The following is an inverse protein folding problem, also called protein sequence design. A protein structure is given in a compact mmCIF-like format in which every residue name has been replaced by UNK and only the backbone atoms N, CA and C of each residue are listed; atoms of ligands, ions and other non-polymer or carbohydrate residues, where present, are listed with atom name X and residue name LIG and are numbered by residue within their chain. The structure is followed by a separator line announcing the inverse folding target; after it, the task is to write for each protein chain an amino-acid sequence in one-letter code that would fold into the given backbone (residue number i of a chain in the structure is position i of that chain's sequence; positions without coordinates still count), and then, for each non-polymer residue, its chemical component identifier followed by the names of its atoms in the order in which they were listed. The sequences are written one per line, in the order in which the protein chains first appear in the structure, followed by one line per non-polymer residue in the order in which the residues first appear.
data_IF_852988816078
#
_entry.id   IF_852988816078
#
_cell.length_a   1.000
_cell.length_b   1.000
_cell.length_c   1.000
_cell.angle_alpha   90.00
_cell.angle_beta   90.00
_cell.angle_gamma   90.00
#
_symmetry.space_group_name_H-M   'P 1'
#
loop_
_entity.id
_entity.type
_entity.pdbx_description
1 polymer ?
#
# COMPACT_ATOMS: atom_id res chain seq x y z
N UNK A 1 40.02 64.34 40.08
CA UNK A 1 40.90 63.09 39.90
C UNK A 1 40.44 62.41 38.77
N UNK A 2 41.46 62.03 37.66
CA UNK A 2 40.63 61.68 36.53
C UNK A 2 40.12 61.77 35.92
N UNK A 3 39.57 61.70 34.48
CA UNK A 3 40.09 61.55 33.42
C UNK A 3 39.26 61.69 31.98
N UNK A 4 40.49 62.65 31.31
CA UNK A 4 39.88 62.61 29.73
C UNK A 4 39.12 61.50 28.65
N UNK A 5 37.80 61.55 28.13
CA UNK A 5 38.63 61.93 26.48
C UNK A 5 37.33 61.67 25.64
N UNK A 6 37.39 62.54 24.55
CA UNK A 6 36.39 62.52 23.31
C UNK A 6 35.91 61.48 22.38
N UNK A 7 35.66 61.17 21.46
CA UNK A 7 35.19 61.02 20.20
C UNK A 7 33.92 61.06 19.77
N UNK A 8 33.06 62.12 18.86
CA UNK A 8 33.30 62.15 17.53
C UNK A 8 33.08 60.73 16.41
N UNK A 9 31.80 61.30 16.15
CA UNK A 9 31.20 60.78 14.87
C UNK A 9 31.90 59.65 14.66
N UNK A 10 30.55 58.50 13.58
CA UNK A 10 30.86 57.92 12.63
C UNK A 10 29.55 57.65 12.00
N UNK A 11 29.12 58.29 10.86
CA UNK A 11 27.71 58.22 10.03
C UNK A 11 28.35 57.62 8.98
N UNK A 12 27.60 56.36 8.19
CA UNK A 12 28.06 55.39 7.77
C UNK A 12 27.90 54.20 8.11
N UNK A 13 26.97 53.06 7.37
CA UNK A 13 26.80 52.56 6.53
C UNK A 13 24.82 51.98 6.72
N UNK A 14 23.89 52.97 6.07
CA UNK A 14 22.73 52.33 6.32
C UNK A 14 22.63 52.12 4.23
N UNK A 15 22.92 51.01 4.22
CA UNK A 15 22.37 50.22 2.75
C UNK A 15 23.12 48.69 2.34
N UNK A 16 22.64 47.60 2.13
CA UNK A 16 22.25 46.36 1.83
C UNK A 16 22.57 45.19 3.03
N UNK A 17 21.16 45.22 3.37
CA UNK A 17 20.85 44.30 4.15
C UNK A 17 19.28 43.93 3.88
N UNK A 18 18.64 43.75 2.69
CA UNK A 18 17.22 43.38 2.64
C UNK A 18 16.75 43.03 0.80
N UNK A 19 17.35 41.58 0.81
CA UNK A 19 17.21 41.01 -0.60
C UNK A 19 17.97 40.08 -0.08
N UNK A 20 17.75 38.80 0.66
CA UNK A 20 18.71 37.75 0.98
C UNK A 20 17.25 36.60 1.63
N UNK A 21 15.78 36.64 1.20
CA UNK A 21 14.61 36.24 2.17
C UNK A 21 13.86 35.68 1.07
N UNK A 22 14.11 35.15 -0.07
CA UNK A 22 13.26 35.23 -1.37
C UNK A 22 13.51 33.69 -2.49
N UNK A 23 14.60 32.80 -1.67
CA UNK A 23 14.50 31.55 -2.67
C UNK A 23 14.92 30.65 -1.75
N UNK A 24 13.69 30.06 -0.74
CA UNK A 24 13.74 28.80 -0.41
C UNK A 24 11.68 28.63 -0.45
N UNK A 25 11.43 28.67 -1.65
CA UNK A 25 10.46 28.11 -2.22
C UNK A 25 10.89 26.51 -2.44
N UNK A 26 11.24 25.73 -1.46
CA UNK A 26 11.50 24.20 -1.33
C UNK A 26 11.03 23.33 -2.61
N UNK A 27 11.42 23.19 -3.49
CA UNK A 27 11.51 22.21 -4.91
C UNK A 27 10.80 20.79 -3.71
N UNK A 28 9.84 20.72 -3.91
CA UNK A 28 9.10 19.70 -3.29
C UNK A 28 9.68 18.02 -4.32
N UNK A 29 10.87 17.65 -3.99
CA UNK A 29 11.57 16.68 -4.69
C UNK A 29 10.59 15.23 -3.84
N UNK A 30 9.97 15.08 -5.04
CA UNK A 30 8.89 13.82 -4.74
C UNK A 30 10.29 12.85 -5.21
N UNK A 31 10.49 12.11 -4.29
CA UNK A 31 11.38 11.07 -4.41
C UNK A 31 10.84 10.09 -5.82
N UNK A 32 11.78 10.60 -6.93
CA UNK A 32 11.61 9.59 -7.99
C UNK A 32 12.24 8.54 -7.24
N UNK A 33 11.37 7.36 -7.69
CA UNK A 33 11.48 5.82 -7.39
C UNK A 33 13.52 5.62 -8.62
N UNK A 34 14.61 5.15 -8.03
CA UNK A 34 15.43 4.84 -8.92
C UNK A 34 14.82 3.89 -9.96
N UNK A 35 13.53 3.11 -9.50
CA UNK A 35 13.19 1.96 -10.53
C UNK A 35 12.82 2.42 -12.15
N UNK A 36 13.56 1.82 -13.41
CA UNK A 36 13.46 1.69 -14.23
C UNK A 36 11.76 0.98 -14.75
N UNK A 37 11.15 1.72 -15.29
CA UNK A 37 9.47 1.51 -15.53
C UNK A 37 10.05 0.75 -17.53
N UNK A 38 9.31 -0.42 -17.76
CA UNK A 38 9.25 -0.98 -18.91
C UNK A 38 8.14 -0.03 -19.74
N UNK A 39 7.89 0.07 -20.69
CA UNK A 39 7.22 0.68 -21.83
C UNK A 39 5.42 -0.54 -21.66
N UNK A 40 4.64 0.23 -22.09
CA UNK A 40 3.37 -0.33 -22.50
C UNK A 40 3.60 -1.80 -23.50
N UNK A 41 3.21 -2.77 -23.11
CA UNK A 41 2.46 -3.97 -24.74
C UNK A 41 1.21 -3.48 -24.87
N UNK A 42 0.70 -3.27 -26.12
CA UNK A 42 -0.64 -2.95 -26.43
C UNK A 42 -1.27 -3.83 -26.73
N UNK A 43 -0.41 -5.47 -27.13
CA UNK A 43 -1.43 -6.50 -27.05
C UNK A 43 -1.80 -6.95 -25.86
N UNK A 44 -1.17 -6.69 -24.29
CA UNK A 44 -1.69 -6.84 -23.30
C UNK A 44 -2.44 -5.97 -22.49
N UNK A 45 -2.19 -4.59 -22.92
CA UNK A 45 -2.91 -3.82 -22.52
C UNK A 45 -4.34 -3.80 -23.12
N UNK A 46 -4.77 -4.91 -24.13
CA UNK A 46 -6.17 -5.01 -24.78
C UNK A 46 -6.60 -6.05 -23.87
N UNK A 47 -5.59 -7.56 -23.64
CA UNK A 47 -6.27 -8.71 -22.65
C UNK A 47 -6.70 -8.17 -21.06
N UNK A 48 -5.72 -6.84 -20.87
CA UNK A 48 -5.83 -6.76 -19.78
C UNK A 48 -7.43 -5.97 -19.77
N UNK A 49 -6.89 -5.23 -20.60
CA UNK A 49 -8.75 -4.24 -20.70
C UNK A 49 -9.84 -5.37 -20.86
N UNK A 50 -9.55 -6.49 -21.35
CA UNK A 50 -10.45 -7.33 -21.70
C UNK A 50 -11.06 -8.30 -20.03
N UNK A 51 -9.86 -8.07 -19.42
CA UNK A 51 -10.18 -9.16 -18.34
C UNK A 51 -10.86 -8.51 -17.13
N UNK A 52 -10.28 -7.36 -17.38
CA UNK A 52 -10.89 -6.32 -16.30
C UNK A 52 -12.47 -5.85 -16.47
N UNK A 53 -13.18 -6.07 -18.02
CA UNK A 53 -14.79 -6.44 -18.41
C UNK A 53 -15.25 -7.96 -18.17
N UNK A 54 -14.12 -8.70 -17.54
CA UNK A 54 -15.00 -10.07 -17.34
C UNK A 54 -15.06 -10.15 -16.15
N UNK A 55 -15.85 -10.65 -15.23
CA UNK A 55 -16.24 -11.15 -13.57
C UNK A 55 -15.68 -13.38 -13.43
N UNK A 56 -14.75 -13.14 -12.81
CA UNK A 56 -14.70 -14.65 -12.11
C UNK A 56 -13.45 -15.03 -12.92
N UNK A 57 -13.10 -16.20 -13.09
CA UNK A 57 -12.18 -17.06 -13.60
C UNK A 57 -12.37 -17.57 -14.96
N UNK A 58 -11.57 -17.43 -15.66
CA UNK A 58 -11.68 -18.41 -17.22
C UNK A 58 -10.53 -17.47 -18.72
N UNK A 59 -10.63 -18.60 -19.64
CA UNK A 59 -9.52 -17.56 -20.50
C UNK A 59 -10.61 -16.76 -21.57
N UNK A 60 -10.08 -15.89 -21.52
CA UNK A 60 -10.52 -14.64 -22.51
C UNK A 60 -10.61 -14.96 -24.05
N UNK A 61 -11.84 -14.70 -24.13
CA UNK A 61 -12.08 -15.51 -25.73
C UNK A 61 -11.18 -15.13 -27.08
N UNK A 62 -11.26 -16.99 -27.48
CA UNK A 62 -10.41 -17.14 -28.47
C UNK A 62 -8.77 -16.53 -28.50
N UNK A 63 -8.61 -16.45 -27.13
CA UNK A 63 -7.29 -16.92 -26.75
C UNK A 63 -6.78 -17.86 -25.61
N UNK A 64 -5.62 -17.76 -25.25
CA UNK A 64 -4.55 -18.85 -24.44
C UNK A 64 -4.43 -18.66 -23.25
N UNK A 65 -4.57 -17.08 -23.06
CA UNK A 65 -4.92 -16.31 -21.30
C UNK A 65 -5.75 -16.78 -20.52
N UNK A 66 -5.70 -17.00 -19.61
CA UNK A 66 -6.58 -17.07 -18.27
C UNK A 66 -7.18 -15.87 -17.73
N UNK A 67 -7.84 -14.89 -17.26
CA UNK A 67 -8.17 -13.88 -17.02
C UNK A 67 -8.86 -14.18 -15.36
N UNK A 68 -8.50 -13.92 -14.33
CA UNK A 68 -8.98 -13.86 -13.03
C UNK A 68 -8.95 -12.43 -12.42
N UNK A 69 -10.55 -12.40 -12.50
CA UNK A 69 -10.89 -11.01 -11.90
C UNK A 69 -12.32 -11.41 -10.98
N UNK A 70 -11.41 -11.58 -9.83
CA UNK A 70 -12.59 -12.14 -8.51
C UNK A 70 -11.79 -12.01 -7.04
N UNK A 71 -12.93 -12.05 -5.84
CA UNK A 71 -12.59 -12.23 -4.70
C UNK A 71 -11.86 -13.64 -5.26
N UNK A 72 -10.48 -13.91 -3.56
CA UNK A 72 -10.03 -15.07 -3.73
C UNK A 72 -11.12 -16.25 -2.62
N UNK A 73 -11.63 -17.11 -3.43
CA UNK A 73 -12.46 -17.60 -2.81
C UNK A 73 -12.32 -19.87 -3.50
N UNK A 74 -12.69 -20.60 -2.57
CA UNK A 74 -12.32 -21.61 -2.55
C UNK A 74 -12.63 -22.32 -4.43
N UNK A 75 -13.58 -21.89 -4.72
CA UNK A 75 -14.21 -22.43 -5.88
C UNK A 75 -13.37 -22.08 -7.17
N UNK A 76 -12.69 -21.06 -7.00
CA UNK A 76 -11.70 -20.57 -8.04
C UNK A 76 -10.90 -20.93 -7.81
N UNK A 77 -10.12 -21.77 -7.01
CA UNK A 77 -9.09 -22.65 -6.94
C UNK A 77 -9.32 -23.72 -7.09
N UNK A 78 -10.53 -24.17 -6.88
CA UNK A 78 -10.79 -25.42 -7.59
C UNK A 78 -10.92 -25.09 -9.03
N UNK A 79 -11.36 -24.22 -9.26
CA UNK A 79 -11.60 -23.89 -11.37
C UNK A 79 -9.87 -23.16 -11.72
N UNK A 80 -9.22 -22.86 -10.88
CA UNK A 80 -7.69 -22.49 -11.75
C UNK A 80 -6.92 -23.76 -12.02
N UNK A 81 -7.37 -25.11 -10.94
CA UNK A 81 -6.66 -25.71 -10.55
C UNK A 81 -7.34 -27.25 -12.08
N UNK A 82 -8.51 -27.14 -12.96
CA UNK A 82 -9.03 -27.94 -13.62
C UNK A 82 -8.91 -26.69 -15.01
N UNK A 83 -8.51 -26.20 -14.91
CA UNK A 83 -8.37 -24.98 -16.19
C UNK A 83 -6.43 -25.63 -16.75
N UNK A 84 -6.96 -26.17 -18.60
CA UNK A 84 -5.56 -25.99 -19.13
C UNK A 84 -4.30 -25.10 -18.76
N UNK A 85 -3.41 -25.56 -19.27
CA UNK A 85 -2.22 -24.58 -19.27
C UNK A 85 -2.72 -23.29 -20.31
N UNK A 86 -2.04 -22.01 -19.77
CA UNK A 86 -1.99 -21.03 -20.23
C UNK A 86 -0.84 -20.51 -20.26
N UNK A 87 -0.57 -19.17 -21.74
CA UNK A 87 0.15 -18.68 -21.92
C UNK A 87 0.89 -17.62 -20.69
N UNK A 88 -0.42 -17.19 -20.10
CA UNK A 88 -0.25 -16.28 -19.38
C UNK A 88 -1.40 -16.07 -18.19
N UNK A 89 -1.51 -15.36 -17.01
CA UNK A 89 -2.54 -15.46 -16.23
C UNK A 89 -2.76 -14.17 -15.97
N UNK A 90 -3.72 -13.48 -16.52
CA UNK A 90 -3.98 -11.74 -15.97
C UNK A 90 -4.93 -12.12 -14.46
N UNK A 91 -4.42 -11.33 -13.83
CA UNK A 91 -4.75 -11.45 -12.15
C UNK A 91 -5.32 -10.12 -11.37
N UNK A 92 -6.30 -10.20 -11.18
CA UNK A 92 -6.64 -8.96 -10.37
C UNK A 92 -7.59 -9.54 -9.43
N UNK A 93 -7.63 -8.82 -7.86
CA UNK A 93 -8.27 -9.34 -7.18
C UNK A 93 -8.55 -8.41 -5.82
N UNK A 94 -9.87 -7.73 -4.96
CA UNK A 94 -9.60 -7.02 -3.98
C UNK A 94 -9.03 -7.80 -2.80
N UNK A 95 -8.52 -9.20 -2.83
CA UNK A 95 -8.08 -10.40 -1.86
C UNK A 95 -9.28 -11.31 -1.77
N UNK A 96 -9.54 -11.88 -0.24
CA UNK A 96 -9.97 -12.86 0.02
C UNK A 96 -9.73 -13.72 1.60
N UNK A 97 -9.93 -15.06 1.49
CA UNK A 97 -9.59 -16.33 1.95
C UNK A 97 -8.22 -16.47 2.20
N UNK A 98 -7.29 -16.20 3.36
CA UNK A 98 -6.12 -16.25 3.57
C UNK A 98 -5.43 -17.66 3.17
N UNK A 99 -6.04 -18.64 3.55
CA UNK A 99 -5.52 -20.11 3.52
C UNK A 99 -6.01 -20.07 2.20
N UNK A 100 -6.67 -19.97 1.63
CA UNK A 100 -6.96 -20.46 -0.16
C UNK A 100 -6.19 -19.69 -0.88
N UNK A 101 -5.97 -17.99 -0.57
CA UNK A 101 -4.48 -17.37 -1.38
C UNK A 101 -3.52 -18.09 -1.15
N UNK A 102 -2.62 -18.67 -0.20
CA UNK A 102 -2.15 -18.97 -0.02
C UNK A 102 -1.83 -20.99 -0.93
N UNK A 103 -2.91 -21.18 -0.71
CA UNK A 103 -2.99 -22.70 -1.71
C UNK A 103 -3.08 -22.32 -3.17
N UNK A 104 -3.59 -20.86 -3.23
CA UNK A 104 -3.81 -20.53 -4.60
C UNK A 104 -2.28 -20.00 -5.45
N UNK A 105 -1.56 -19.59 -4.32
CA UNK A 105 -0.16 -19.23 -4.81
C UNK A 105 0.40 -20.85 -5.21
N UNK A 106 0.14 -21.61 -4.38
CA UNK A 106 1.04 -22.53 -4.64
C UNK A 106 0.55 -23.20 -5.85
N UNK A 107 -0.47 -23.33 -6.46
CA UNK A 107 -1.23 -23.79 -7.52
C UNK A 107 -0.54 -22.89 -8.60
N UNK A 108 -0.69 -21.28 -8.47
CA UNK A 108 0.37 -20.36 -9.85
C UNK A 108 1.96 -21.00 -10.03
N UNK A 109 2.55 -21.03 -8.33
CA UNK A 109 3.69 -21.44 -8.55
C UNK A 109 4.03 -22.96 -8.88
N UNK A 110 3.05 -24.18 -9.20
CA UNK A 110 2.89 -25.21 -10.19
C UNK A 110 2.88 -25.10 -11.04
N UNK A 111 2.35 -24.39 -11.38
CA UNK A 111 1.74 -23.68 -13.26
C UNK A 111 3.09 -23.33 -13.69
N UNK A 112 3.65 -22.85 -13.21
CA UNK A 112 5.21 -21.66 -13.49
C UNK A 112 4.40 -20.81 -15.15
N UNK A 113 3.00 -20.44 -15.22
CA UNK A 113 2.75 -19.39 -15.87
C UNK A 113 3.04 -18.10 -15.34
N UNK A 114 3.42 -17.60 -16.55
CA UNK A 114 3.59 -15.74 -16.59
C UNK A 114 2.30 -15.36 -16.14
N UNK A 115 2.31 -14.50 -14.85
CA UNK A 115 0.92 -13.83 -14.13
C UNK A 115 1.08 -12.13 -14.15
N UNK A 116 0.38 -11.71 -14.83
CA UNK A 116 -0.03 -9.77 -15.12
C UNK A 116 -0.65 -9.90 -14.18
N UNK A 117 -0.09 -9.12 -12.99
CA UNK A 117 -0.70 -8.10 -12.20
C UNK A 117 -1.24 -7.03 -12.60
N UNK A 118 -3.00 -6.62 -12.71
CA UNK A 118 -3.69 -5.92 -13.21
C UNK A 118 -4.79 -5.33 -12.21
N UNK A 119 -5.49 -3.99 -12.67
CA UNK A 119 -6.33 -3.53 -11.79
C UNK A 119 -6.02 -3.42 -9.86
N UNK A 120 -7.05 -3.90 -9.22
CA UNK A 120 -6.94 -3.94 -7.96
C UNK A 120 -6.46 -5.39 -7.55
N UNK A 121 -5.09 -5.01 -7.09
CA UNK A 121 -4.98 -6.22 -6.25
C UNK A 121 -4.02 -6.36 -4.86
N UNK A 122 -5.16 -6.46 -3.89
CA UNK A 122 -5.65 -5.83 -2.23
C UNK A 122 -5.76 -7.01 -1.44
N UNK A 123 -5.42 -6.67 -0.44
CA UNK A 123 -5.26 -7.39 1.09
C UNK A 123 -4.26 -8.97 0.41
N UNK A 124 -4.77 -10.24 0.71
CA UNK A 124 -4.65 -11.31 0.79
C UNK A 124 -4.19 -11.32 -1.25
N UNK A 125 -4.42 -10.68 -2.22
CA UNK A 125 -3.65 -10.37 -3.01
C UNK A 125 -2.43 -9.93 -3.08
N UNK A 126 -2.03 -8.92 -2.52
CA UNK A 126 -1.14 -8.31 -2.69
C UNK A 126 0.26 -9.25 -1.09
N UNK A 127 0.11 -9.51 -0.40
CA UNK A 127 -0.27 -10.00 1.08
C UNK A 127 1.18 -11.58 0.42
N UNK A 128 -0.23 -12.23 0.00
CA UNK A 128 0.36 -13.79 -0.69
C UNK A 128 -0.09 -14.42 -2.20
N UNK A 129 -0.77 -13.67 -2.68
CA UNK A 129 -0.43 -14.33 -4.07
C UNK A 129 0.73 -13.70 -4.87
N UNK A 130 1.07 -12.35 -4.66
CA UNK A 130 2.14 -11.54 -5.63
C UNK A 130 3.62 -12.31 -4.96
N UNK A 131 3.61 -12.24 -3.14
CA UNK A 131 4.98 -12.88 -3.06
C UNK A 131 5.58 -14.33 -3.58
N UNK A 132 4.80 -15.05 -3.94
CA UNK A 132 5.24 -16.32 -4.53
C UNK A 132 5.71 -16.27 -5.67
N UNK A 133 4.90 -15.26 -6.74
CA UNK A 133 5.10 -15.38 -8.32
C UNK A 133 6.79 -15.58 -8.74
N UNK A 134 7.05 -16.11 -9.53
CA UNK A 134 8.43 -16.49 -9.61
C UNK A 134 8.24 -15.44 -11.70
N UNK A 135 7.28 -15.44 -12.28
CA UNK A 135 7.09 -14.55 -13.34
C UNK A 135 6.46 -13.28 -13.90
N UNK A 136 6.19 -12.37 -13.00
CA UNK A 136 5.35 -11.28 -12.21
C UNK A 136 5.40 -10.29 -13.60
N UNK A 137 4.30 -10.16 -14.05
CA UNK A 137 4.35 -8.19 -14.44
C UNK A 137 3.80 -7.40 -13.91
N UNK A 138 4.05 -6.68 -13.49
CA UNK A 138 3.32 -5.08 -13.13
C UNK A 138 2.56 -4.74 -14.14
N UNK A 139 1.35 -4.11 -14.76
CA UNK A 139 1.05 -3.61 -15.07
C UNK A 139 0.77 -2.35 -15.37
N UNK A 140 0.45 -1.30 -15.83
CA UNK A 140 0.54 0.06 -15.43
C UNK A 140 -1.08 0.32 -15.09
N UNK A 141 -2.21 -0.68 -15.32
CA UNK A 141 -3.66 -0.19 -14.42
C UNK A 141 -3.40 -0.69 -13.29
N UNK A 142 -2.44 -1.57 -11.84
CA UNK A 142 -2.11 -2.04 -11.24
C UNK A 142 -2.27 -1.24 -9.88
N UNK A 143 -2.93 -1.67 -9.26
CA UNK A 143 -2.98 -0.82 -7.70
C UNK A 143 -2.99 -1.95 -6.26
N UNK A 144 -2.15 -1.82 -5.87
CA UNK A 144 -1.16 -3.13 -5.17
C UNK A 144 -1.16 -2.68 -3.83
N UNK A 145 -1.96 -2.52 -3.04
CA UNK A 145 -1.75 -2.45 -1.41
C UNK A 145 -2.48 -3.58 -0.69
N UNK A 146 -1.54 -3.46 0.57
CA UNK A 146 -1.80 -4.51 1.64
C UNK A 146 -2.56 -3.35 2.60
N UNK A 147 -3.16 -4.19 3.83
CA UNK A 147 -3.91 -3.92 5.19
C UNK A 147 -3.39 -4.53 6.33
N UNK A 148 -3.90 -3.55 7.41
CA UNK A 148 -3.79 -4.10 8.49
C UNK A 148 -2.21 -3.32 9.21
N UNK A 149 -1.77 -3.12 9.94
CA UNK A 149 -0.94 -2.91 10.98
C UNK A 149 -0.23 -3.62 11.65
N UNK A 150 0.27 -4.68 11.01
CA UNK A 150 0.21 -6.58 11.57
C UNK A 150 1.88 -6.26 12.77
N UNK A 151 2.24 -5.37 12.97
CA UNK A 151 3.39 -5.74 13.70
C UNK A 151 3.32 -5.06 15.28
N UNK A 152 2.36 -4.22 15.92
CA UNK A 152 1.76 -4.21 17.07
C UNK A 152 2.82 -4.85 18.07
N UNK A 153 3.44 -4.65 18.81
CA UNK A 153 3.72 -5.43 20.39
C UNK A 153 2.10 -5.13 20.94
N UNK A 154 1.67 -6.43 22.35
CA UNK A 154 0.97 -6.34 22.88
C UNK A 154 0.62 -4.79 23.53
N UNK A 155 1.49 -4.33 24.03
CA UNK A 155 1.64 -3.03 24.81
C UNK A 155 0.83 -1.76 23.83
N UNK A 156 2.08 -1.79 22.50
CA UNK A 156 0.86 -1.11 21.06
C UNK A 156 -0.29 -0.77 21.07
N UNK A 157 -0.60 -2.36 20.56
CA UNK A 157 -1.66 -2.61 20.70
C UNK A 157 -3.62 -2.54 21.16
N UNK A 158 -2.64 -2.87 22.87
CA UNK A 158 -3.69 -2.60 23.76
C UNK A 158 -3.80 -1.29 23.90
N UNK A 159 -2.82 -0.40 23.56
CA UNK A 159 -3.17 1.43 23.78
C UNK A 159 -4.20 1.85 22.70
N UNK A 160 -3.62 0.79 21.74
CA UNK A 160 -4.58 1.10 20.29
C UNK A 160 -5.94 1.07 20.50
N UNK A 161 -6.45 -0.44 20.61
CA UNK A 161 -7.59 -0.61 20.69
C UNK A 161 -8.56 -0.05 22.35
N UNK A 162 -7.84 0.46 22.89
CA UNK A 162 -8.65 0.44 24.55
C UNK A 162 -8.24 2.08 24.23
N UNK A 163 -7.93 2.89 23.30
CA UNK A 163 -8.35 4.23 23.14
C UNK A 163 -7.55 4.70 24.49
N UNK A 164 -5.59 4.78 24.06
CA UNK A 164 -4.60 5.24 24.78
C UNK A 164 -4.65 4.43 26.53
N UNK A 165 -5.55 3.38 26.56
CA UNK A 165 -5.43 3.05 28.08
C UNK A 165 -4.09 1.89 28.07
N UNK A 166 -3.22 2.04 29.01
CA UNK A 166 -2.33 0.92 29.19
C UNK A 166 -2.09 -0.33 29.67
N UNK A 167 -1.79 -1.40 29.55
CA UNK A 167 -2.28 -2.47 30.18
C UNK A 167 -1.60 -2.91 31.07
N UNK A 168 -2.57 -3.29 32.70
CA UNK A 168 -2.08 -3.76 33.50
C UNK A 168 -0.76 -4.63 33.54
N UNK A 169 -0.23 -5.03 34.63
CA UNK A 169 0.78 -6.38 34.71
C UNK A 169 0.02 -7.61 34.30
N UNK A 170 -1.03 -7.87 34.70
CA UNK A 170 -1.64 -9.07 34.86
C UNK A 170 -2.17 -9.35 33.48
N UNK A 171 -2.79 -7.89 32.23
CA UNK A 171 -2.77 -8.27 30.77
C UNK A 171 -1.55 -8.74 30.43
N UNK A 172 -0.44 -7.74 30.48
CA UNK A 172 0.57 -8.29 29.81
C UNK A 172 1.06 -9.82 30.30
N UNK A 173 0.96 -10.01 31.80
CA UNK A 173 1.22 -11.75 31.94
C UNK A 173 0.28 -12.73 31.10
N UNK A 174 -0.88 -12.40 30.99
CA UNK A 174 -2.16 -13.08 30.54
C UNK A 174 -2.08 -12.88 28.54
N UNK A 175 -1.49 -11.91 28.08
CA UNK A 175 -0.98 -12.21 26.43
C UNK A 175 0.24 -12.95 26.62
N UNK A 176 1.04 -12.57 27.70
CA UNK A 176 2.73 -13.43 26.97
C UNK A 176 2.19 -15.17 26.85
N UNK A 177 1.51 -15.45 27.87
CA UNK A 177 0.96 -17.35 27.71
C UNK A 177 -0.51 -17.44 26.57
N UNK A 178 -0.88 -16.38 25.92
CA UNK A 178 -1.47 -16.68 24.73
C UNK A 178 -3.22 -16.78 25.57
N UNK A 179 -3.47 -16.42 26.84
CA UNK A 179 -4.74 -15.97 26.68
C UNK A 179 -5.68 -15.10 27.02
N UNK A 180 -4.75 -13.76 26.30
CA UNK A 180 -5.68 -12.75 25.41
C UNK A 180 -6.13 -13.35 24.16
N UNK A 181 -7.57 -13.16 24.17
CA UNK A 181 -7.52 -13.76 22.86
C UNK A 181 -8.07 -13.03 21.44
N UNK A 182 -8.72 -11.74 21.80
CA UNK A 182 -8.17 -10.62 20.70
C UNK A 182 -6.93 -10.76 20.48
N UNK A 183 -5.87 -10.25 20.87
CA UNK A 183 -4.27 -9.76 20.63
C UNK A 183 -3.76 -11.50 19.75
N UNK A 184 -4.57 -12.50 20.00
CA UNK A 184 -3.42 -13.34 19.86
C UNK A 184 -4.60 -13.89 18.47
N UNK A 185 -5.50 -13.07 18.17
CA UNK A 185 -6.47 -13.61 16.94
C UNK A 185 -5.72 -11.92 15.86
N UNK A 186 -5.73 -10.78 16.16
CA UNK A 186 -4.73 -10.03 15.78
C UNK A 186 -3.42 -10.60 15.23
N UNK A 187 -2.53 -11.07 16.30
CA UNK A 187 -1.42 -11.51 15.83
C UNK A 187 -1.69 -13.05 14.79
N UNK A 188 -2.20 -13.94 15.06
CA UNK A 188 -2.23 -14.88 14.00
C UNK A 188 -2.45 -14.55 12.59
N UNK A 189 -2.95 -13.89 12.17
CA UNK A 189 -3.07 -13.28 10.61
C UNK A 189 -1.61 -12.88 10.39
N UNK A 190 -0.96 -12.55 11.21
CA UNK A 190 0.36 -11.74 11.00
C UNK A 190 1.43 -13.44 11.24
N UNK A 191 1.23 -14.16 11.98
CA UNK A 191 1.64 -15.63 11.36
C UNK A 191 1.79 -16.42 10.52
N UNK A 192 0.71 -16.55 9.77
CA UNK A 192 -0.15 -17.37 8.66
C UNK A 192 0.18 -15.96 7.36
N UNK A 193 0.96 -15.19 7.29
CA UNK A 193 1.88 -14.20 6.25
C UNK A 193 2.99 -14.40 6.57
N UNK A 194 3.45 -14.40 7.39
CA UNK A 194 5.63 -14.80 8.11
C UNK A 194 5.65 -15.82 7.38
N UNK A 195 4.71 -17.15 7.50
CA UNK A 195 5.16 -18.76 7.13
C UNK A 195 4.88 -18.55 5.90
N UNK A 196 3.96 -18.31 5.26
CA UNK A 196 3.95 -17.80 3.80
C UNK A 196 5.30 -17.39 3.50
N UNK A 197 4.92 -15.98 3.16
CA UNK A 197 6.74 -15.33 3.01
C UNK A 197 7.97 -16.47 3.02
N UNK A 198 7.97 -17.05 4.15
CA UNK A 198 9.14 -17.66 4.60
C UNK A 198 9.34 -18.83 3.46
N UNK A 199 7.89 -19.55 3.74
CA UNK A 199 8.02 -20.99 2.05
C UNK A 199 7.95 -20.11 1.08
N UNK A 200 7.78 -19.28 0.25
CA UNK A 200 8.11 -18.62 -1.11
C UNK A 200 9.71 -18.21 -1.09
N UNK A 201 10.22 -17.87 0.01
CA UNK A 201 11.91 -17.58 0.26
C UNK A 201 11.71 -16.04 -0.13
N UNK A 202 10.70 -15.24 0.48
CA UNK A 202 10.12 -13.72 0.45
C UNK A 202 10.55 -13.25 1.86
N UNK A 203 11.36 -12.19 1.78
CA UNK A 203 11.84 -11.80 3.36
C UNK A 203 10.72 -11.25 3.82
N UNK A 204 10.69 -11.60 5.38
CA UNK A 204 9.39 -10.98 6.31
C UNK A 204 9.07 -9.50 6.30
N UNK A 205 10.44 -8.88 5.90
CA UNK A 205 10.73 -7.45 5.38
C UNK A 205 9.44 -7.00 4.86
N UNK A 206 9.07 -7.44 3.34
CA UNK A 206 8.12 -7.43 2.84
C UNK A 206 6.38 -6.55 3.54
N UNK A 207 5.71 -7.74 4.35
CA UNK A 207 5.68 -7.06 5.34
C UNK A 207 5.44 -6.00 6.22
N UNK A 208 6.64 -6.37 6.70
CA UNK A 208 7.01 -5.28 8.15
C UNK A 208 7.57 -4.68 7.57
N UNK A 209 8.01 -3.83 6.62
CA UNK A 209 7.89 -2.05 6.17
C UNK A 209 6.73 -1.36 5.80
N UNK A 210 6.04 -2.10 5.36
CA UNK A 210 4.55 -1.73 4.90
C UNK A 210 3.58 -1.58 6.53
N UNK A 211 4.12 -2.51 7.06
CA UNK A 211 3.28 -2.24 8.82
C UNK A 211 3.74 -0.85 9.17
N UNK A 212 5.04 -1.04 9.28
CA UNK A 212 6.12 -0.04 9.90
C UNK A 212 5.48 1.13 9.57
N UNK A 213 5.43 1.15 8.28
CA UNK A 213 5.08 2.77 7.45
C UNK A 213 3.48 3.30 7.86
N UNK A 214 2.41 2.12 7.75
CA UNK A 214 1.15 2.07 8.14
C UNK A 214 1.21 3.06 9.44
N UNK A 215 1.93 2.22 10.46
CA UNK A 215 1.64 2.93 12.13
C UNK A 215 2.31 4.12 12.36
N UNK A 216 3.51 4.48 11.19
CA UNK A 216 4.08 5.62 11.42
C UNK A 216 2.40 7.10 11.10
N UNK A 217 1.80 6.71 9.74
CA UNK A 217 1.02 7.19 9.20
C UNK A 217 0.06 7.43 9.70
N UNK A 218 -0.49 6.53 10.37
CA UNK A 218 -1.77 6.76 11.63
C UNK A 218 -1.12 7.31 12.71
N UNK A 219 -0.08 7.53 13.57
CA UNK A 219 0.32 8.09 14.26
C UNK A 219 0.44 9.49 14.18
N UNK A 220 0.59 9.57 12.58
CA UNK A 220 0.66 11.63 12.06
C UNK A 220 -0.52 11.58 12.19
N UNK A 221 -1.26 11.11 11.48
CA UNK A 221 -2.65 11.17 11.34
C UNK A 221 -3.85 11.01 12.22
N UNK A 222 -3.71 12.49 13.33
CA UNK A 222 -4.44 12.42 14.67
C UNK A 222 -6.04 12.89 14.56
N UNK A 223 -6.69 12.81 13.41
CA UNK A 223 -8.07 13.28 13.05
C UNK A 223 -8.81 11.87 13.71
N UNK A 224 -8.35 10.89 13.43
CA UNK A 224 -9.49 10.03 13.86
C UNK A 224 -8.30 8.11 13.67
N UNK A 225 -8.59 7.45 14.73
CA UNK A 225 -7.78 6.44 15.23
C UNK A 225 -9.12 5.41 14.92
N UNK A 226 -8.94 4.48 13.75
CA UNK A 226 -9.21 3.06 13.23
C UNK A 226 -8.81 2.07 13.45
N UNK A 227 -9.30 0.53 13.50
CA UNK A 227 -8.30 -0.34 14.05
C UNK A 227 -7.37 -0.51 13.17
N UNK A 228 -6.29 -1.28 13.50
CA UNK A 228 -5.36 -1.39 13.09
C UNK A 228 -5.32 -2.49 12.21
N UNK A 229 -6.18 -3.01 11.46
CA UNK A 229 -6.29 -4.04 10.71
C UNK A 229 -7.27 -3.02 9.09
N UNK A 230 -7.45 -1.96 9.83
CA UNK A 230 -8.53 -0.81 8.74
C UNK A 230 -7.57 0.24 8.16
N UNK A 231 -6.32 0.06 8.09
CA UNK A 231 -5.31 1.33 7.27
C UNK A 231 -4.77 0.09 6.14
N UNK A 232 -5.09 0.69 5.52
CA UNK A 232 -4.16 0.58 3.73
C UNK A 232 -2.90 1.12 3.65
N UNK A 233 -1.69 0.57 2.82
CA UNK A 233 -1.05 0.77 2.18
C UNK A 233 -0.89 0.50 0.69
N UNK A 234 -0.64 1.66 0.00
CA UNK A 234 -0.33 1.40 -1.37
C UNK A 234 0.95 0.73 -1.43
N UNK A 235 1.70 -0.09 -2.27
CA UNK A 235 3.02 -0.11 -2.50
C UNK A 235 3.54 0.15 -3.33
N UNK A 236 4.42 0.41 -3.52
CA UNK A 236 5.79 1.28 -4.29
C UNK A 236 6.30 0.43 -5.24
N UNK A 237 6.93 0.72 -6.35
CA UNK A 237 7.54 0.38 -6.86
C UNK A 237 9.19 -0.21 -6.45
N UNK A 238 9.93 0.54 -5.79
CA UNK A 238 11.14 0.84 -4.96
C UNK A 238 10.74 -0.64 -3.72
N UNK A 239 9.39 -0.72 -3.23
CA UNK A 239 9.41 -1.84 -2.63
C UNK A 239 8.71 -3.19 -3.30
N UNK A 240 8.33 -3.37 -4.31
CA UNK A 240 8.09 -4.65 -4.90
C UNK A 240 9.70 -4.57 -5.83
N UNK A 241 10.48 -4.05 -6.12
CA UNK A 241 11.94 -4.23 -6.92
C UNK A 241 13.32 -4.60 -5.43
N UNK A 242 12.65 -3.93 -4.01
CA UNK A 242 13.47 -4.87 -3.18
C UNK A 242 13.31 -5.91 -2.91
N UNK A 243 12.13 -6.58 -2.82
CA UNK A 243 11.83 -7.87 -2.43
C UNK A 243 11.35 -9.21 -2.94
N UNK A 244 10.85 -8.54 -4.79
CA UNK A 244 10.61 -9.43 -5.55
C UNK A 244 10.92 -9.24 -6.71
N UNK A 245 12.13 -8.39 -7.15
CA UNK A 245 12.84 -8.01 -8.10
C UNK A 245 13.83 -9.33 -9.21
N UNK A 246 13.69 -10.45 -8.08
CA UNK A 246 14.07 -11.71 -9.02
C UNK A 246 12.74 -11.99 -9.95
N UNK A 247 11.80 -11.61 -9.37
CA UNK A 247 10.63 -12.95 -9.93
C UNK A 247 10.41 -11.78 -10.69
N UNK A 248 10.19 -10.16 -10.90
CA UNK A 248 9.79 -8.91 -11.27
C UNK A 248 10.35 -9.59 -12.97
N UNK A 249 9.79 -9.60 -14.14
CA UNK A 249 10.24 -9.68 -15.25
C UNK A 249 9.55 -8.33 -16.33
N UNK A 250 8.78 -8.12 -15.77
CA UNK A 250 8.18 -6.69 -16.65
C UNK A 250 7.54 -6.15 -15.41
N UNK A 251 7.91 -4.43 -15.19
CA UNK A 251 7.31 -3.12 -14.55
C UNK A 251 7.06 -2.15 -14.97
N UNK A 252 5.88 -2.13 -15.58
CA UNK A 252 5.22 -0.42 -15.93
C UNK A 252 5.05 0.05 -14.53
N UNK A 253 4.89 1.54 -15.33
CA UNK A 253 4.68 2.89 -14.12
C UNK A 253 3.20 2.26 -13.78
N UNK A 254 3.18 2.05 -12.76
CA UNK A 254 1.52 1.53 -12.04
C UNK A 254 1.28 2.17 -11.23
N UNK A 255 0.10 2.16 -9.88
CA UNK A 255 -0.43 3.18 -8.85
C UNK A 255 0.49 3.54 -8.26
N UNK A 256 1.57 3.67 -7.38
CA UNK A 256 2.42 4.46 -6.60
C UNK A 256 2.02 5.05 -5.48
N UNK A 257 0.85 5.66 -5.21
CA UNK A 257 1.03 6.22 -3.72
C UNK A 257 -0.73 7.28 -4.62
N UNK A 258 -1.20 7.53 -3.46
CA UNK A 258 -3.05 8.33 -3.69
C UNK A 258 -2.71 9.50 -4.29
N UNK A 259 -1.76 10.46 -4.40
CA UNK A 259 -1.70 11.89 -5.26
C UNK A 259 -1.55 11.41 -6.60
N UNK A 260 -0.52 9.93 -7.03
CA UNK A 260 -0.43 9.60 -8.47
C UNK A 260 -1.77 9.63 -9.53
N UNK A 261 -1.58 10.36 -10.56
CA UNK A 261 -2.55 10.59 -11.24
C UNK A 261 -2.79 9.16 -12.09
N UNK A 262 -2.37 8.55 -11.93
CA UNK A 262 -2.66 6.95 -11.91
C UNK A 262 -3.41 6.33 -10.78
N UNK A 263 -3.64 6.79 -9.77
CA UNK A 263 -4.65 6.05 -8.49
C UNK A 263 -6.43 7.58 -8.85
N UNK A 264 -6.45 8.19 -9.80
CA UNK A 264 -7.92 8.18 -10.30
C UNK A 264 -9.03 7.20 -10.37
N UNK A 265 -8.70 6.69 -10.96
CA UNK A 265 -9.86 5.59 -10.44
C UNK A 265 -10.06 4.76 -9.20
N UNK A 266 -9.68 5.11 -8.24
CA UNK A 266 -9.50 4.13 -7.00
C UNK A 266 -9.74 5.01 -5.96
N UNK A 267 -9.16 6.59 -6.38
CA UNK A 267 -9.49 7.47 -5.12
C UNK A 267 -10.97 7.84 -4.31
N UNK A 268 -12.07 6.70 -4.82
CA UNK A 268 -13.27 7.13 -4.01
C UNK A 268 -13.85 5.88 -3.23
N UNK A 269 -12.69 4.78 -3.16
CA UNK A 269 -12.48 3.99 -1.94
C UNK A 269 -12.56 4.29 -0.53
N UNK A 270 -11.47 5.29 -0.53
CA UNK A 270 -11.15 5.39 0.95
C UNK A 270 -10.94 6.73 1.25
N UNK A 271 -9.93 7.14 2.24
CA UNK A 271 -9.84 8.60 2.90
C UNK A 271 -8.45 8.27 3.16
N UNK A 272 -7.52 9.46 2.34
CA UNK A 272 -5.98 9.08 2.18
C UNK A 272 -5.65 9.51 3.63
N UNK A 273 -4.81 9.42 4.63
CA UNK A 273 -4.03 9.51 5.76
C UNK A 273 -2.45 10.17 5.73
N UNK A 274 -2.14 9.43 4.72
CA UNK A 274 -0.75 9.78 3.75
C UNK A 274 -0.70 9.92 2.24
N UNK A 275 0.36 9.81 1.65
CA UNK A 275 0.03 9.76 -0.02
C UNK A 275 0.72 8.28 -0.04
N UNK A 276 0.80 7.03 1.09
CA UNK A 276 0.65 5.86 0.39
C UNK A 276 -0.12 5.04 1.47
N UNK A 277 -0.42 5.87 2.57
CA UNK A 277 -1.52 5.09 3.50
C UNK A 277 -3.29 5.94 3.47
N UNK A 278 -3.84 4.88 3.37
CA UNK A 278 -5.19 5.52 3.46
C UNK A 278 -6.16 4.81 4.67
N UNK A 279 -7.28 4.71 4.83
CA UNK A 279 -8.32 3.80 5.47
C UNK A 279 -9.63 4.11 4.69
N UNK A 280 -10.61 2.66 4.33
CA UNK A 280 -11.71 2.44 3.26
C UNK A 280 -12.39 3.41 4.09
N UNK A 281 -13.96 3.90 3.53
CA UNK A 281 -14.80 4.56 3.46
C UNK A 281 -15.46 4.32 4.44
N UNK A 282 -16.04 2.71 4.28
CA UNK A 282 -16.90 2.14 5.25
C UNK A 282 -16.53 2.34 6.78
N UNK A 283 -15.00 1.77 7.20
CA UNK A 283 -14.37 1.56 8.12
C UNK A 283 -14.06 3.00 9.26
N UNK A 284 -13.59 4.08 8.03
CA UNK A 284 -13.75 5.58 8.54
C UNK A 284 -14.83 5.66 9.30
N UNK A 285 -15.89 5.60 8.27
CA UNK A 285 -17.51 5.77 9.11
C UNK A 285 -17.86 5.46 10.27
N UNK A 286 -17.73 3.79 10.43
CA UNK A 286 -17.97 3.20 11.50
C UNK A 286 -16.87 3.54 13.04
N UNK A 287 -15.90 4.13 12.50
CA UNK A 287 -15.13 4.27 13.81
C UNK A 287 -15.95 5.91 14.08
N UNK A 288 -16.69 6.04 13.51
CA UNK A 288 -17.01 7.63 13.91
C UNK A 288 -16.30 8.75 13.90
N UNK A 289 -15.29 8.73 13.04
CA UNK A 289 -14.65 9.68 12.09
C UNK A 289 -15.49 10.83 11.28
N UNK A 290 -14.76 11.78 11.57
CA UNK A 290 -15.56 13.09 11.10
C UNK A 290 -15.34 13.17 9.59
N UNK A 291 -16.38 13.22 8.88
CA UNK A 291 -16.20 13.37 7.35
C UNK A 291 -15.34 14.56 6.41
N UNK A 292 -14.19 13.64 6.35
CA UNK A 292 -13.27 14.63 5.78
C UNK A 292 -14.29 15.70 4.43
N UNK A 293 -14.14 17.12 4.48
CA UNK A 293 -13.98 17.93 3.56
C UNK A 293 -13.11 17.41 2.30
N UNK A 294 -13.41 16.52 1.18
CA UNK A 294 -13.21 16.14 0.12
C UNK A 294 -12.14 17.44 -0.58
N UNK A 295 -11.16 17.28 -0.25
CA UNK A 295 -9.85 18.48 -1.18
C UNK A 295 -10.11 18.30 -2.59
N UNK A 296 -11.06 17.59 -3.29
CA UNK A 296 -11.54 17.87 -4.41
C UNK A 296 -12.41 18.69 -4.43
N UNK A 297 -13.05 19.42 -3.97
CA UNK A 297 -13.53 20.88 -4.08
C UNK A 297 -13.16 21.68 -4.72
N UNK A 298 -11.70 21.68 -4.24
CA UNK A 298 -11.06 23.07 -4.21
C UNK A 298 -10.23 23.58 -5.51
N UNK A 299 -10.12 22.25 -6.84
CA UNK A 299 -9.21 22.44 -7.99
C UNK A 299 -10.45 22.45 -8.68
N UNK A 300 -11.19 22.94 -9.26
CA UNK A 300 -12.51 23.22 -9.97
C UNK A 300 -12.57 24.96 -9.83
N UNK A 301 -12.76 25.44 -8.69
CA UNK A 301 -13.26 26.98 -8.62
C UNK A 301 -12.20 28.15 -9.49
N UNK A 302 -11.21 27.59 -9.74
CA UNK A 302 -10.09 28.26 -10.13
C UNK A 302 -9.62 28.85 -12.02
N UNK A 303 -10.14 27.90 -12.38
CA UNK A 303 -9.98 27.58 -13.94
C UNK A 303 -11.47 28.26 -14.65
N UNK A 304 -12.67 28.85 -13.89
CA UNK A 304 -13.74 30.19 -14.90
C UNK A 304 -13.69 31.06 -14.37
N UNK A 305 -12.44 32.00 -14.19
CA UNK A 305 -12.39 33.32 -14.50
C UNK A 305 -10.77 33.65 -15.97
N UNK A 306 -10.95 33.45 -16.78
CA UNK A 306 -10.21 34.19 -17.51
C UNK A 306 -10.65 33.62 -18.96
#
# INVERSE_FOLDING_TARGET
MFGKSKMSGVRCFLTALCLAFMAVSGLSAAAQSNVKFDDGLPQIDRQVSECLRQKGIGFLPRTDVICYNAMIFPDHLKRLKTLPQARRIIFTSSGGNMLVARRMNEELRRRDTPVTIAGPCLSSCAMLIIPGLNRLHIHKTALIASHGITNLGFDDWYVWEHQGRRPSAMQRASASIGMDDDYMFYKSANVHVEQHLKSVGVDVGYINRISDRMSLDARRFRDCLVKPSDYWTIMTPDHIQAYLGRSVVRMERFVSGWSDPLNRAYTHIGVAISDQSYIMHEEYASAGCPPQRSAGASIMASNAVR
#
